data_IF_934218194887
#
_entry.id   IF_934218194887
#
_cell.length_a   1.000
_cell.length_b   1.000
_cell.length_c   1.000
_cell.angle_alpha   90.00
_cell.angle_beta   90.00
_cell.angle_gamma   90.00
#
_symmetry.space_group_name_H-M   'P 1'
#
loop_
_entity.id
_entity.type
_entity.pdbx_description
1 polymer ?
#
# COMPACT_ATOMS: atom_id res chain seq x y z
N UNK A 1 3.33 25.55 12.36
CA UNK A 1 2.58 24.64 12.55
C UNK A 1 2.77 23.76 11.48
N UNK A 2 3.07 22.45 12.01
CA UNK A 2 3.62 21.42 11.20
C UNK A 2 2.61 20.73 10.04
N UNK A 3 3.21 20.94 9.00
CA UNK A 3 2.54 20.52 8.20
C UNK A 3 2.73 18.42 8.21
N UNK A 4 1.51 17.99 8.37
CA UNK A 4 1.50 16.73 8.30
C UNK A 4 1.31 15.90 6.79
N UNK A 5 1.79 14.52 6.48
CA UNK A 5 2.08 13.99 5.62
C UNK A 5 0.89 13.69 4.90
N UNK A 6 0.78 13.92 3.67
CA UNK A 6 -0.59 13.18 2.89
C UNK A 6 -0.61 11.69 3.17
N UNK A 7 0.44 10.87 3.05
CA UNK A 7 0.39 9.48 3.23
C UNK A 7 1.20 9.06 3.68
N UNK A 8 1.39 8.38 4.82
CA UNK A 8 2.60 7.27 5.41
C UNK A 8 2.10 6.10 4.60
N UNK A 9 3.35 5.09 4.81
CA UNK A 9 3.02 3.48 4.39
C UNK A 9 3.85 3.22 5.14
N UNK A 10 3.75 2.50 6.98
CA UNK A 10 4.41 1.37 7.55
C UNK A 10 3.76 0.07 7.01
N UNK A 11 4.70 -0.68 7.15
CA UNK A 11 4.32 -2.10 7.16
C UNK A 11 4.25 -2.16 8.61
N UNK A 12 3.68 -3.79 8.28
CA UNK A 12 3.06 -3.96 10.33
C UNK A 12 3.54 -4.10 11.44
N UNK A 13 4.61 -4.47 11.07
CA UNK A 13 5.82 -4.22 12.06
C UNK A 13 6.14 -2.97 12.71
N UNK A 14 6.53 -1.87 11.56
CA UNK A 14 6.16 -0.65 11.70
C UNK A 14 5.24 -0.07 12.34
N UNK A 15 4.13 -0.15 12.14
CA UNK A 15 2.68 -0.08 12.79
C UNK A 15 2.68 -0.59 13.92
N UNK A 16 3.35 -1.42 14.44
CA UNK A 16 3.25 -1.90 16.07
C UNK A 16 4.36 -1.17 16.43
N UNK A 17 5.52 -0.65 15.88
CA UNK A 17 6.37 -0.03 17.11
C UNK A 17 5.75 1.50 17.40
N UNK A 18 5.10 2.31 15.92
CA UNK A 18 4.55 3.67 15.99
C UNK A 18 3.26 3.27 16.93
N UNK A 19 2.72 2.43 17.05
CA UNK A 19 1.34 2.23 18.29
C UNK A 19 1.52 1.57 19.92
N UNK A 20 2.87 0.92 19.97
CA UNK A 20 3.06 0.23 21.09
C UNK A 20 2.76 -0.85 21.02
N UNK A 21 1.49 -1.82 19.85
CA UNK A 21 0.54 -2.77 20.39
C UNK A 21 1.12 -3.36 19.26
N UNK A 22 0.51 -4.63 19.37
CA UNK A 22 1.03 -6.08 18.79
C UNK A 22 -0.81 -6.33 17.99
N UNK A 23 -0.61 -6.90 16.56
CA UNK A 23 -1.90 -7.25 15.88
C UNK A 23 -2.03 -8.42 15.71
N UNK A 24 -3.14 -9.03 15.93
CA UNK A 24 -3.59 -10.42 15.72
C UNK A 24 -4.68 -10.51 14.50
N UNK A 25 -4.77 -9.30 13.86
CA UNK A 25 -6.25 -9.35 13.07
C UNK A 25 -6.25 -8.02 12.21
N UNK A 26 -6.44 -8.44 10.80
CA UNK A 26 -6.77 -7.27 9.89
C UNK A 26 -7.77 -5.75 10.78
N UNK A 27 -8.92 -6.33 11.49
CA UNK A 27 -9.39 -5.97 12.52
C UNK A 27 -8.48 -4.39 13.35
N UNK A 28 -7.84 -5.47 13.78
CA UNK A 28 -7.24 -4.51 14.83
C UNK A 28 -6.02 -3.48 14.42
N UNK A 29 -5.33 -4.02 12.61
CA UNK A 29 -4.31 -2.97 11.90
C UNK A 29 -5.54 -2.12 11.12
N UNK A 30 -6.48 -1.96 11.17
CA UNK A 30 -7.41 -1.24 10.44
C UNK A 30 -7.32 -0.28 11.58
N UNK A 31 -7.82 -0.52 12.60
CA UNK A 31 -8.28 0.37 14.11
C UNK A 31 -7.37 1.01 14.32
N UNK A 32 -5.74 0.87 14.29
CA UNK A 32 -4.75 1.59 14.41
C UNK A 32 -4.36 2.32 13.35
N UNK A 33 -4.47 2.25 12.13
CA UNK A 33 -4.57 3.04 11.14
C UNK A 33 -5.70 3.92 11.74
N UNK A 34 -6.55 3.91 11.54
CA UNK A 34 -7.91 5.28 11.87
C UNK A 34 -7.69 6.16 12.97
N UNK A 35 -6.48 5.57 13.80
CA UNK A 35 -6.17 5.75 14.61
C UNK A 35 -5.04 6.89 14.64
N UNK A 36 -4.22 7.06 13.19
CA UNK A 36 -3.39 7.50 12.79
C UNK A 36 -3.88 8.93 12.15
N UNK A 37 -4.84 8.18 11.07
CA UNK A 37 -5.71 8.81 10.42
C UNK A 37 -6.60 10.37 10.97
N UNK A 38 -6.66 10.04 12.03
CA UNK A 38 -7.47 10.96 13.16
C UNK A 38 -6.83 11.54 13.81
N UNK A 39 -5.44 11.55 13.44
CA UNK A 39 -3.90 12.58 14.14
C UNK A 39 -3.92 13.77 13.02
N UNK A 40 -4.45 13.99 11.70
CA UNK A 40 -4.49 14.36 10.95
C UNK A 40 -3.34 14.05 9.48
N UNK A 41 -3.56 13.21 9.56
CA UNK A 41 -2.63 12.26 8.13
C UNK A 41 -4.08 11.89 7.42
N UNK A 42 -3.79 12.06 6.17
CA UNK A 42 -5.01 11.84 5.28
C UNK A 42 -5.03 10.44 5.26
N UNK A 43 -3.88 9.70 4.58
CA UNK A 43 -4.17 8.16 4.15
C UNK A 43 -3.13 7.57 4.87
N UNK A 44 -3.38 6.57 5.18
CA UNK A 44 -2.43 5.65 5.97
C UNK A 44 -2.56 3.81 4.89
N UNK A 45 -0.93 3.66 3.92
CA UNK A 45 -1.55 2.77 3.66
C UNK A 45 -0.23 1.34 4.59
N UNK A 46 -0.99 0.50 4.78
CA UNK A 46 -0.20 -0.46 6.04
C UNK A 46 -0.20 -2.00 4.89
N UNK A 47 1.23 -1.83 4.41
CA UNK A 47 1.66 -3.33 4.24
C UNK A 47 1.51 -4.52 4.87
N UNK A 48 1.38 -5.85 4.63
CA UNK A 48 0.86 -6.79 5.24
C UNK A 48 1.74 -8.06 4.39
N UNK A 49 2.95 -7.75 3.94
CA UNK A 49 3.57 -8.91 3.12
C UNK A 49 3.07 -9.31 2.20
N UNK A 50 2.38 -10.95 2.47
CA UNK A 50 1.93 -11.82 1.42
C UNK A 50 0.68 -11.79 1.35
N UNK A 51 -0.20 -11.04 2.51
CA UNK A 51 -1.41 -10.74 2.84
C UNK A 51 -2.03 -9.70 1.74
N UNK A 52 -1.19 -8.65 1.06
CA UNK A 52 -1.18 -7.56 0.56
C UNK A 52 -1.30 -6.23 0.95
N UNK A 53 -2.37 -5.03 1.06
CA UNK A 53 -2.45 -4.00 2.11
C UNK A 53 -3.08 -3.61 2.34
N UNK A 54 -3.53 -2.52 2.96
CA UNK A 54 -4.65 -1.82 3.46
C UNK A 54 -4.68 -0.36 3.17
N UNK A 55 -5.34 -0.12 2.68
CA UNK A 55 -5.73 1.93 2.31
C UNK A 55 -6.62 2.43 3.59
N UNK A 56 -6.20 3.44 4.68
CA UNK A 56 -7.21 3.83 5.20
C UNK A 56 -7.37 5.44 4.85
N UNK A 57 -8.52 5.62 4.57
CA UNK A 57 -8.65 7.37 4.71
C UNK A 57 -9.37 8.03 5.71
N UNK A 58 -10.12 9.09 5.63
CA UNK A 58 -10.96 9.65 6.38
C UNK A 58 -12.19 8.82 6.62
N UNK A 59 -12.60 8.27 5.28
CA UNK A 59 -14.20 7.95 5.09
C UNK A 59 -14.39 6.47 4.52
N UNK A 60 -12.80 5.96 4.33
CA UNK A 60 -13.11 4.44 3.89
C UNK A 60 -11.97 3.61 4.10
N UNK A 61 -12.02 2.27 3.84
CA UNK A 61 -10.76 1.65 4.20
C UNK A 61 -11.01 0.59 3.30
N UNK A 62 -9.88 0.75 1.94
CA UNK A 62 -9.78 -0.63 0.76
C UNK A 62 -9.12 -1.60 1.26
N UNK A 63 -8.91 -3.07 0.90
CA UNK A 63 -8.34 -3.69 1.14
C UNK A 63 -7.43 -4.13 -0.76
N UNK A 64 -5.98 -4.37 -0.71
CA UNK A 64 -5.84 -4.73 -1.98
C UNK A 64 -4.92 -6.04 -1.69
N UNK A 65 -5.29 -7.02 -2.53
CA UNK A 65 -4.54 -8.16 -2.62
C UNK A 65 -4.12 -8.39 -4.03
N UNK A 66 -2.87 -9.08 -4.03
CA UNK A 66 -2.12 -9.72 -5.42
C UNK A 66 -2.56 -10.87 -5.72
N UNK A 67 -2.35 -11.16 -6.56
CA UNK A 67 -2.25 -13.12 -7.27
C UNK A 67 -0.91 -13.42 -6.43
N UNK A 68 -0.69 -14.89 -6.71
CA UNK A 68 0.48 -15.65 -6.16
C UNK A 68 1.19 -15.38 -7.35
N UNK A 69 2.27 -15.10 -6.61
CA UNK A 69 3.33 -14.85 -7.46
C UNK A 69 4.69 -14.94 -6.89
N UNK A 70 6.19 -15.16 -7.61
CA UNK A 70 7.07 -15.33 -7.81
C UNK A 70 7.82 -14.04 -7.20
N UNK A 71 8.37 -14.00 -5.75
CA UNK A 71 8.48 -13.08 -5.25
C UNK A 71 10.35 -12.80 -5.01
N UNK A 72 11.19 -12.33 -6.12
CA UNK A 72 12.69 -12.83 -6.41
C UNK A 72 13.28 -11.84 -5.63
N UNK A 73 12.77 -10.49 -5.50
CA UNK A 73 13.09 -8.81 -4.52
C UNK A 73 12.38 -8.00 -4.08
N UNK A 74 12.17 -8.17 -2.69
CA UNK A 74 11.67 -7.36 -1.86
C UNK A 74 12.36 -5.76 -1.55
N UNK A 75 13.50 -5.84 -1.89
CA UNK A 75 14.30 -4.39 -1.83
C UNK A 75 14.03 -3.16 -2.97
N UNK A 76 13.39 -2.04 -2.29
CA UNK A 76 12.63 -1.35 -3.34
C UNK A 76 11.07 -1.44 -3.60
N UNK A 77 10.39 -2.31 -3.54
CA UNK A 77 9.10 -2.51 -3.70
C UNK A 77 8.29 -1.49 -2.60
N UNK A 78 8.98 -0.93 -1.98
CA UNK A 78 8.12 0.22 -1.33
C UNK A 78 8.09 1.33 -1.87
N UNK A 79 8.86 2.11 -2.18
CA UNK A 79 9.61 2.45 -3.11
C UNK A 79 8.82 3.08 -4.65
N UNK A 80 8.55 1.58 -5.26
CA UNK A 80 7.53 1.23 -6.43
C UNK A 80 5.90 1.72 -5.56
N UNK A 81 5.50 1.41 -4.41
CA UNK A 81 4.36 1.26 -4.10
C UNK A 81 4.15 2.95 -3.65
N UNK A 82 5.24 3.79 -3.65
CA UNK A 82 4.79 5.10 -3.73
C UNK A 82 4.71 5.61 -4.85
N UNK A 83 5.97 5.22 -5.90
CA UNK A 83 5.74 5.75 -7.21
C UNK A 83 4.11 5.59 -7.76
N UNK A 84 4.24 4.60 -7.57
CA UNK A 84 2.24 3.94 -8.12
C UNK A 84 1.02 4.32 -7.72
N UNK A 85 1.05 5.00 -6.51
CA UNK A 85 0.15 5.74 -5.61
C UNK A 85 0.34 7.84 -6.40
N UNK A 86 1.75 7.81 -5.76
CA UNK A 86 1.99 9.17 -6.43
C UNK A 86 1.52 9.53 -7.93
N UNK A 87 1.96 8.83 -8.98
CA UNK A 87 1.46 8.32 -10.21
C UNK A 87 -0.25 8.97 -10.61
N UNK A 88 -1.11 8.19 -10.04
CA UNK A 88 -1.88 7.87 -9.95
C UNK A 88 -2.91 8.74 -9.67
N UNK A 89 -2.58 10.18 -8.34
CA UNK A 89 -3.00 10.99 -7.93
C UNK A 89 -2.21 12.39 -8.78
N UNK A 90 -1.37 12.22 -9.61
CA UNK A 90 -1.16 13.12 -10.35
C UNK A 90 -2.28 13.00 -11.76
N UNK A 91 -2.40 12.14 -12.03
CA UNK A 91 -3.24 12.22 -13.33
C UNK A 91 -5.17 11.97 -12.97
N UNK A 92 -4.88 12.10 -11.25
CA UNK A 92 -6.33 12.70 -10.90
C UNK A 92 -6.76 11.15 -10.70
N UNK A 93 -6.67 10.47 -10.35
CA UNK A 93 -7.07 9.04 -10.68
C UNK A 93 -7.93 8.75 -9.52
N UNK A 94 -9.46 7.86 -8.86
CA UNK A 94 -9.89 7.98 -7.79
C UNK A 94 -9.41 7.20 -6.60
N UNK A 95 -9.15 7.07 -5.50
CA UNK A 95 -7.98 6.56 -4.65
C UNK A 95 -8.18 5.12 -4.44
N UNK A 96 -8.90 4.29 -5.03
CA UNK A 96 -9.30 3.18 -4.88
C UNK A 96 -8.19 2.85 -5.85
N UNK A 97 -7.88 3.64 -7.21
CA UNK A 97 -7.41 3.36 -8.32
C UNK A 97 -6.12 3.45 -8.24
N UNK A 98 -5.92 4.55 -7.83
CA UNK A 98 -4.15 4.99 -6.87
C UNK A 98 -3.83 3.72 -6.03
N UNK A 99 -4.37 3.15 -5.34
CA UNK A 99 -4.42 2.41 -4.66
C UNK A 99 -4.34 0.60 -5.18
N UNK A 100 -4.92 0.39 -5.95
CA UNK A 100 -4.43 -0.30 -7.53
C UNK A 100 -2.85 -0.10 -7.81
N UNK A 101 -2.82 0.98 -8.45
CA UNK A 101 -1.74 1.37 -9.00
C UNK A 101 -0.72 0.59 -8.27
N UNK A 102 -0.36 1.36 -6.57
CA UNK A 102 0.79 1.40 -5.30
C UNK A 102 1.10 -0.29 -5.70
N UNK A 103 -0.65 -0.99 -5.28
CA UNK A 103 0.23 -2.56 -5.17
C UNK A 103 0.24 -3.18 -6.40
N UNK A 104 -0.03 -3.23 -7.16
CA UNK A 104 0.42 -3.40 -8.39
C UNK A 104 2.13 -3.62 -9.03
N UNK A 105 2.13 -1.71 -8.43
CA UNK A 105 3.71 -1.49 -8.69
C UNK A 105 4.83 -2.62 -7.67
N UNK A 106 4.61 -2.43 -6.56
CA UNK A 106 5.33 -2.87 -5.28
C UNK A 106 5.46 -4.35 -5.91
N UNK A 107 4.15 -5.15 -6.09
CA UNK A 107 3.96 -6.35 -6.87
C UNK A 107 5.28 -6.68 -7.69
N UNK A 108 5.35 -5.83 -9.03
CA UNK A 108 5.71 -5.98 -10.09
C UNK A 108 7.08 -5.81 -9.66
N UNK A 109 7.80 -5.01 -8.79
CA UNK A 109 8.88 -4.90 -8.51
C UNK A 109 9.77 -6.13 -7.30
N UNK A 110 8.67 -6.90 -6.83
CA UNK A 110 9.35 -7.77 -5.80
C UNK A 110 9.01 -9.07 -6.83
N UNK A 111 8.30 -8.80 -8.42
CA UNK A 111 9.12 -10.25 -9.07
C UNK A 111 10.16 -9.86 -10.09
N UNK A 112 10.92 -8.90 -9.85
CA UNK A 112 12.08 -8.90 -10.93
C UNK A 112 13.45 -8.91 -10.08
N UNK A 113 14.81 -8.68 -10.56
CA UNK A 113 15.85 -9.03 -10.02
C UNK A 113 16.19 -7.81 -9.34
N UNK A 114 15.76 -6.58 -10.66
CA UNK A 114 16.41 -5.26 -10.02
C UNK A 114 15.43 -4.40 -9.35
N UNK A 115 16.47 -3.97 -8.82
CA UNK A 115 15.89 -3.01 -7.62
C UNK A 115 15.26 -1.79 -8.16
N UNK A 116 14.48 -0.98 -7.94
CA UNK A 116 13.78 0.13 -8.41
C UNK A 116 13.55 -0.13 -10.29
N UNK A 117 13.84 -0.86 -10.56
CA UNK A 117 13.14 -1.38 -12.05
C UNK A 117 11.56 -1.50 -12.22
N UNK A 118 10.75 -1.02 -12.84
CA UNK A 118 9.52 -1.83 -13.36
C UNK A 118 9.83 -2.01 -14.50
N UNK A 119 8.79 -3.29 -14.16
CA UNK A 119 8.76 -4.00 -15.88
C UNK A 119 7.24 -3.59 -16.43
N UNK A 120 7.22 -2.95 -17.38
CA UNK A 120 6.16 -2.78 -18.08
C UNK A 120 4.90 -3.42 -17.90
N UNK A 121 5.44 -4.01 -19.25
CA UNK A 121 4.91 -6.01 -19.37
C UNK A 121 3.98 -6.56 -18.32
N UNK A 122 4.97 -6.73 -17.29
CA UNK A 122 4.64 -7.71 -16.08
C UNK A 122 3.61 -6.88 -15.38
N UNK A 123 3.63 -5.12 -15.27
CA UNK A 123 3.04 -4.37 -14.80
C UNK A 123 1.43 -4.67 -15.48
N UNK A 124 1.28 -4.08 -16.50
CA UNK A 124 0.43 -4.78 -17.65
C UNK A 124 -0.40 -6.10 -17.21
N UNK A 125 0.67 -7.45 -17.34
CA UNK A 125 -0.33 -8.31 -16.43
C UNK A 125 -1.16 -8.87 -15.31
N UNK A 126 -0.16 -7.76 -14.69
CA UNK A 126 -0.56 -7.61 -13.05
C UNK A 126 -1.53 -6.95 -12.41
N UNK A 127 -1.42 -5.58 -12.85
CA UNK A 127 -2.61 -4.88 -12.87
C UNK A 127 -3.86 -4.88 -12.82
N UNK A 128 -4.38 -5.60 -13.40
CA UNK A 128 -5.90 -6.39 -13.89
C UNK A 128 -6.19 -7.94 -12.70
N UNK A 129 -5.05 -8.38 -12.20
CA UNK A 129 -4.86 -9.19 -11.45
C UNK A 129 -5.74 -8.47 -10.03
N UNK A 130 -4.90 -7.19 -9.54
CA UNK A 130 -5.01 -6.87 -8.60
C UNK A 130 -6.88 -6.53 -7.98
N UNK A 131 -6.87 -7.03 -6.99
CA UNK A 131 -8.01 -6.93 -5.93
C UNK A 131 -8.40 -5.87 -4.99
N UNK A 132 -9.34 -4.83 -5.61
CA UNK A 132 -9.37 -4.06 -4.46
C UNK A 132 -10.53 -4.21 -3.76
N UNK A 133 -11.23 -4.31 -2.06
CA UNK A 133 -12.25 -3.85 -1.59
C UNK A 133 -12.22 -3.35 -0.98
N UNK A 134 -13.71 -2.55 -0.45
CA UNK A 134 -13.75 -1.35 0.16
C UNK A 134 -14.34 -2.13 1.34
N UNK A 135 -13.91 -2.15 2.21
CA UNK A 135 -14.35 -2.98 3.81
C UNK A 135 -14.69 -2.24 5.13
#
# INVERSE_FOLDING_TARGET
MEAKPFLIKPNQEELEDLTGKKFNSLSEVVDAAKEIVNTGIENVMVTLGGDGAVLVTKDKVYKGTFPKVEIKNTVGSGDSTIAGMAYGLSVDKPMDECFRLAVACGTTNAMVDSTGSIDHEILKDILPKIIIEEI
#
